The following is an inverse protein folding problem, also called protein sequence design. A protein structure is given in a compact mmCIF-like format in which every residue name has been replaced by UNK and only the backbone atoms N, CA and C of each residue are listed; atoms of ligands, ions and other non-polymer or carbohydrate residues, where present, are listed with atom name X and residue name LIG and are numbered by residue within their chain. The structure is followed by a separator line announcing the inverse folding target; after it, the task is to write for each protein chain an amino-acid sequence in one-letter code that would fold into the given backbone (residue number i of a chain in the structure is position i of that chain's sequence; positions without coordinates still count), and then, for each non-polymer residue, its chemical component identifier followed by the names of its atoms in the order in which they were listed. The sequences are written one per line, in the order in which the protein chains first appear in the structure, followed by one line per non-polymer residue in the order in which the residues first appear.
data_IF_670181968306
#
_entry.id   IF_670181968306
#
_cell.length_a   1.000
_cell.length_b   1.000
_cell.length_c   1.000
_cell.angle_alpha   90.00
_cell.angle_beta   90.00
_cell.angle_gamma   90.00
#
_symmetry.space_group_name_H-M   'P 1'
#
loop_
_entity.id
_entity.type
_entity.pdbx_description
1 polymer ?
#
# COMPACT_ATOMS: atom_id res chain seq x y z
N UNK A 1 -23.60 5.18 -6.01
CA UNK A 1 -23.26 4.41 -4.62
C UNK A 1 -22.16 3.17 -5.16
N UNK A 2 -21.30 3.08 -4.68
CA UNK A 2 -20.96 2.23 -5.22
C UNK A 2 -21.27 0.92 -3.75
N UNK A 3 -21.50 0.00 -4.49
CA UNK A 3 -22.13 -1.07 -3.58
C UNK A 3 -20.50 -2.02 -3.13
N UNK A 4 -20.31 -1.78 -1.63
CA UNK A 4 -18.86 -1.95 -0.73
C UNK A 4 -19.36 -3.14 -0.12
N UNK A 5 -20.83 -3.91 -0.03
CA UNK A 5 -21.54 -4.82 0.57
C UNK A 5 -20.79 -6.59 0.88
N UNK A 6 -19.58 -6.20 -0.23
CA UNK A 6 -19.12 -7.99 -0.61
C UNK A 6 -17.58 -7.97 -0.03
N UNK A 7 -17.43 -6.50 0.51
CA UNK A 7 -15.68 -6.48 0.76
C UNK A 7 -15.09 -7.61 1.56
N UNK A 8 -14.66 -8.49 0.94
CA UNK A 8 -14.02 -9.50 2.28
C UNK A 8 -12.31 -9.73 1.93
N UNK A 9 -11.45 -10.20 2.86
CA UNK A 9 -10.29 -10.43 2.68
C UNK A 9 -9.69 -11.33 1.84
N UNK A 10 -9.58 -10.90 0.54
CA UNK A 10 -8.93 -11.90 -0.80
C UNK A 10 -7.63 -11.45 -1.29
N UNK A 11 -6.60 -10.96 -0.51
CA UNK A 11 -5.21 -11.01 -0.91
C UNK A 11 -4.87 -12.17 -1.26
N UNK A 12 -3.95 -11.63 -2.60
CA UNK A 12 -3.51 -13.36 -3.49
C UNK A 12 -1.86 -12.68 -3.09
N UNK A 13 -1.43 -11.82 -2.98
CA UNK A 13 0.10 -11.19 -2.68
C UNK A 13 0.19 -9.40 -2.08
N UNK A 14 1.18 -9.88 -1.24
CA UNK A 14 1.52 -8.42 -0.85
C UNK A 14 2.35 -7.54 -1.89
N UNK A 15 1.72 -6.16 -1.07
CA UNK A 15 2.43 -4.72 -2.04
C UNK A 15 3.35 -4.75 -1.07
N UNK A 16 4.82 -4.82 -1.93
CA UNK A 16 6.15 -5.15 -1.48
C UNK A 16 7.44 -4.32 -2.58
N UNK A 17 8.28 -4.13 -1.81
CA UNK A 17 9.45 -3.22 -3.19
C UNK A 17 9.60 -4.80 -3.39
N UNK A 18 10.47 -4.64 -4.60
CA UNK A 18 11.78 -6.06 -5.31
C UNK A 18 12.48 -6.23 -4.43
N UNK A 19 13.11 -5.61 -3.41
CA UNK A 19 14.05 -5.22 -2.67
C UNK A 19 13.95 -6.20 -1.29
N UNK A 20 12.79 -6.18 -1.12
CA UNK A 20 11.85 -6.97 0.33
C UNK A 20 11.80 -8.29 -0.36
N UNK A 21 11.07 -8.32 -2.00
CA UNK A 21 11.29 -9.78 -2.21
C UNK A 21 12.66 -10.41 -2.87
N UNK A 22 13.50 -10.01 -3.08
CA UNK A 22 14.53 -10.89 -3.11
C UNK A 22 15.11 -11.18 -1.56
N UNK A 23 15.34 -9.99 -1.19
CA UNK A 23 15.73 -10.90 0.75
C UNK A 23 15.50 -11.50 1.33
N UNK A 24 13.81 -11.91 1.58
CA UNK A 24 13.14 -12.84 1.23
C UNK A 24 13.05 -13.97 1.25
N UNK A 25 13.40 -13.73 -0.40
CA UNK A 25 13.77 -15.15 -1.53
C UNK A 25 15.11 -15.56 -1.59
N UNK A 26 16.16 -14.73 -0.84
CA UNK A 26 17.51 -15.12 -0.71
C UNK A 26 17.63 -15.62 0.94
N UNK A 27 16.83 -15.39 2.02
CA UNK A 27 16.83 -15.93 3.38
C UNK A 27 17.06 -14.87 4.08
N UNK A 28 17.10 -13.84 3.74
CA UNK A 28 17.79 -12.77 4.57
C UNK A 28 17.20 -11.74 5.26
N UNK A 29 15.72 -12.42 4.96
CA UNK A 29 14.67 -11.90 6.00
C UNK A 29 14.59 -12.38 7.62
N UNK A 30 14.95 -13.18 7.97
CA UNK A 30 15.45 -14.02 9.12
C UNK A 30 14.22 -15.01 9.19
N UNK A 31 13.84 -15.51 8.47
CA UNK A 31 12.61 -16.60 8.28
C UNK A 31 11.54 -15.88 8.11
N UNK A 32 11.39 -14.57 8.13
CA UNK A 32 9.97 -13.53 8.14
C UNK A 32 9.30 -13.85 6.78
N UNK A 33 8.03 -13.99 6.50
CA UNK A 33 7.53 -14.14 5.21
C UNK A 33 7.51 -12.71 4.32
N UNK A 34 7.33 -12.49 3.43
CA UNK A 34 7.05 -11.39 2.50
C UNK A 34 6.56 -10.34 3.39
N UNK A 35 4.80 -10.82 3.98
CA UNK A 35 4.04 -9.66 4.66
C UNK A 35 5.14 -8.97 5.95
N UNK A 36 5.56 -10.17 6.85
CA UNK A 36 6.16 -9.55 7.61
C UNK A 36 7.29 -8.60 7.72
N UNK A 37 8.40 -9.02 6.80
CA UNK A 37 9.37 -8.49 6.57
C UNK A 37 9.59 -7.15 5.79
N UNK A 38 8.62 -7.04 5.00
CA UNK A 38 8.08 -5.58 4.67
C UNK A 38 7.46 -4.53 5.28
N UNK A 39 8.53 -3.54 5.73
CA UNK A 39 8.06 -2.30 6.13
C UNK A 39 7.26 -1.18 5.06
N UNK A 40 5.84 -1.43 5.11
CA UNK A 40 5.42 -0.40 3.87
C UNK A 40 4.78 0.51 4.47
N UNK A 41 4.74 1.99 4.57
CA UNK A 41 3.54 3.16 4.63
C UNK A 41 2.87 2.71 3.78
N UNK A 42 1.28 3.00 4.04
CA UNK A 42 0.17 3.37 3.01
C UNK A 42 -0.64 4.73 3.69
N UNK A 43 -0.45 5.42 2.38
CA UNK A 43 -0.72 6.90 2.80
C UNK A 43 -1.69 7.90 1.58
N UNK A 44 -2.29 8.74 2.10
CA UNK A 44 -2.55 10.13 1.05
C UNK A 44 -1.66 10.88 0.87
N UNK A 45 -2.01 11.07 -0.79
CA UNK A 45 -0.54 12.09 -1.04
C UNK A 45 -1.52 13.50 -1.57
N UNK A 46 -1.01 14.41 -2.00
CA UNK A 46 -1.59 15.80 -2.52
C UNK A 46 -2.61 15.69 -4.28
N UNK A 47 -2.49 14.26 -4.87
CA UNK A 47 -2.26 13.88 -6.03
C UNK A 47 -3.02 12.50 -6.12
N UNK A 48 -3.13 11.27 -4.61
CA UNK A 48 -3.64 9.92 -4.77
C UNK A 48 -3.04 9.40 -3.66
N UNK A 49 -2.77 8.14 -3.42
CA UNK A 49 -2.34 7.00 -2.53
C UNK A 49 -1.17 6.45 -3.00
N UNK A 50 -0.11 6.22 -1.86
CA UNK A 50 1.28 6.30 -2.18
C UNK A 50 1.85 4.77 -1.18
N UNK A 51 2.39 4.27 -2.22
CA UNK A 51 3.34 3.12 -0.71
C UNK A 51 4.49 3.65 -1.47
N UNK A 52 4.90 3.48 0.15
CA UNK A 52 6.63 3.78 0.33
C UNK A 52 6.91 2.45 0.99
N UNK A 53 8.03 2.03 0.67
CA UNK A 53 8.94 0.61 1.96
C UNK A 53 10.48 1.64 2.47
N UNK A 54 9.60 1.82 3.71
CA UNK A 54 10.18 2.71 4.56
C UNK A 54 12.12 1.49 5.17
N UNK A 55 11.98 0.14 4.47
CA UNK A 55 13.61 -0.57 4.88
C UNK A 55 13.89 -0.10 3.97
N UNK A 56 13.75 -0.14 2.12
CA UNK A 56 14.57 0.17 1.61
C UNK A 56 14.57 1.84 0.82
N UNK A 57 13.89 2.53 2.02
CA UNK A 57 13.70 3.65 1.68
C UNK A 57 13.45 4.41 0.04
N UNK A 58 12.65 3.21 -0.45
CA UNK A 58 11.99 3.90 -1.98
C UNK A 58 10.41 3.45 -2.02
N UNK A 59 10.42 4.40 -3.18
CA UNK A 59 8.82 4.00 -3.59
C UNK A 59 8.29 2.73 -4.18
N UNK A 60 7.19 1.96 -3.71
CA UNK A 60 6.63 1.01 -4.18
C UNK A 60 5.58 1.37 -5.23
N UNK A 61 4.67 2.16 -4.96
CA UNK A 61 3.50 2.61 -6.37
C UNK A 61 2.92 4.04 -5.85
N UNK A 62 2.98 4.78 -6.67
CA UNK A 62 2.11 6.31 -6.27
C UNK A 62 0.88 5.74 -7.15
N UNK A 63 -0.23 6.05 -6.74
CA UNK A 63 -1.48 6.06 -7.59
C UNK A 63 -1.75 7.32 -7.44
N UNK A 64 -1.34 8.27 -8.92
CA UNK A 64 -2.22 9.78 -8.94
C UNK A 64 -4.00 9.26 -9.59
N UNK A 65 -4.39 9.91 -8.92
CA UNK A 65 -5.40 9.81 -9.33
C UNK A 65 -5.84 10.87 -10.27
N UNK A 66 -5.18 12.09 -10.89
CA UNK A 66 -5.56 12.84 -12.20
C UNK A 66 -6.05 14.11 -11.59
N UNK A 67 -6.81 13.96 -9.80
CA UNK A 67 -8.01 15.51 -9.82
C UNK A 67 -9.20 14.76 -9.96
N UNK A 68 -9.34 12.74 -10.11
CA UNK A 68 -10.18 11.86 -9.77
C UNK A 68 -10.62 11.69 -8.62
N UNK A 69 -12.24 11.43 -8.45
CA UNK A 69 -12.64 10.66 -7.40
C UNK A 69 -12.53 9.41 -7.46
N UNK A 70 -11.89 8.55 -7.05
CA UNK A 70 -12.28 6.76 -7.58
C UNK A 70 -13.14 6.23 -6.91
N UNK A 71 -14.07 5.51 -7.24
CA UNK A 71 -15.03 4.76 -6.74
C UNK A 71 -13.83 3.53 -5.66
N UNK A 72 -13.85 4.17 -4.46
CA UNK A 72 -12.91 3.58 -3.32
C UNK A 72 -13.90 3.47 -2.00
N UNK A 73 -13.73 2.47 -1.68
CA UNK A 73 -14.17 2.51 0.20
C UNK A 73 -12.92 2.98 1.09
N UNK A 74 -12.71 3.99 1.03
CA UNK A 74 -11.38 4.89 2.23
C UNK A 74 -12.14 4.50 3.82
N UNK A 75 -12.36 3.37 4.47
CA UNK A 75 -13.14 3.28 5.72
C UNK A 75 -12.03 4.25 6.70
N UNK A 76 -10.74 5.01 6.21
CA UNK A 76 -9.93 5.37 7.19
C UNK A 76 -10.62 7.17 7.10
N UNK A 77 -9.98 7.74 7.80
CA UNK A 77 -10.40 9.47 7.93
C UNK A 77 -9.61 9.75 6.88
N UNK A 78 -10.43 9.98 5.30
CA UNK A 78 -9.70 11.59 5.12
C UNK A 78 -9.80 12.49 5.19
N UNK A 79 -8.73 13.34 5.72
CA UNK A 79 -8.64 14.56 6.18
C UNK A 79 -8.93 15.54 4.98
N UNK A 80 -9.85 16.28 5.52
CA UNK A 80 -10.56 17.61 4.60
C UNK A 80 -9.63 18.61 4.08
N UNK A 81 -9.49 19.00 2.86
CA UNK A 81 -8.39 20.39 2.42
C UNK A 81 -8.89 21.49 3.90
N UNK A 82 -7.71 21.48 4.50
CA UNK A 82 -7.77 22.95 5.13
C UNK A 82 -7.58 22.64 6.99
N UNK A 83 -7.46 20.94 6.94
CA UNK A 83 -6.78 21.22 8.70
C UNK A 83 -5.72 20.36 8.68
#
# INVERSE_FOLDING_TARGET
MTDTSALKYSLTHPIVCAKCSEDVLQGRSGGLSMREYAAVDVGFTTIGVQVWCRRHNQNVVHIDFKGNRLPADFRCLEVPPGH
#
